data_IF_808901519861
#
_entry.id   IF_808901519861
#
_cell.length_a   1.000
_cell.length_b   1.000
_cell.length_c   1.000
_cell.angle_alpha   90.00
_cell.angle_beta   90.00
_cell.angle_gamma   90.00
#
_symmetry.space_group_name_H-M   'P 1'
#
loop_
_entity.id
_entity.type
_entity.pdbx_description
1 polymer ?
#
# COMPACT_ATOMS: atom_id res chain seq x y z
N UNK A 1 41.00 59.50 -25.03
CA UNK A 1 43.06 59.05 -24.69
C UNK A 1 43.12 57.86 -25.20
N UNK A 2 44.05 57.40 -25.89
CA UNK A 2 44.52 55.76 -25.77
C UNK A 2 46.00 55.89 -25.29
N UNK A 3 46.15 54.63 -24.45
CA UNK A 3 47.59 54.57 -24.08
C UNK A 3 48.90 54.87 -25.15
N UNK A 4 49.92 55.12 -25.06
CA UNK A 4 50.67 54.87 -25.33
C UNK A 4 51.68 53.83 -25.99
N UNK A 5 51.04 53.77 -27.43
CA UNK A 5 51.40 52.22 -27.68
C UNK A 5 52.75 51.89 -28.15
N UNK A 6 53.38 53.03 -28.57
CA UNK A 6 55.36 52.30 -28.20
C UNK A 6 55.91 52.13 -27.08
N UNK A 7 55.66 52.36 -25.82
CA UNK A 7 55.86 52.86 -24.33
C UNK A 7 55.76 51.39 -23.99
N UNK A 8 54.11 51.08 -24.25
CA UNK A 8 53.44 49.86 -24.15
C UNK A 8 54.18 48.35 -25.10
N UNK A 9 54.40 48.70 -25.83
CA UNK A 9 55.65 47.57 -26.81
C UNK A 9 57.07 47.34 -26.17
N UNK A 10 57.65 48.24 -25.69
CA UNK A 10 58.70 48.16 -25.06
C UNK A 10 58.38 47.39 -24.00
N UNK A 11 57.26 47.33 -23.06
CA UNK A 11 57.19 46.79 -22.08
C UNK A 11 56.66 45.41 -21.77
N UNK A 12 56.35 44.94 -22.94
CA UNK A 12 55.61 44.11 -23.07
C UNK A 12 56.49 43.11 -23.98
N UNK A 13 57.35 43.74 -24.84
CA UNK A 13 58.73 42.60 -25.29
C UNK A 13 59.65 42.27 -23.74
N UNK A 14 59.58 43.13 -23.03
CA UNK A 14 60.35 42.53 -21.66
C UNK A 14 59.32 41.24 -20.82
N UNK A 15 58.09 41.40 -21.55
CA UNK A 15 57.11 40.00 -20.80
C UNK A 15 57.45 39.11 -21.31
N UNK A 16 58.07 38.94 -22.84
CA UNK A 16 57.88 37.96 -23.48
C UNK A 16 59.49 37.51 -23.62
N UNK A 17 60.33 38.10 -23.25
CA UNK A 17 61.69 38.30 -23.45
C UNK A 17 62.73 38.28 -22.66
N UNK A 18 62.16 38.31 -21.14
CA UNK A 18 62.68 38.60 -19.89
C UNK A 18 63.89 37.96 -19.55
N UNK A 19 64.95 38.06 -19.17
CA UNK A 19 65.77 37.07 -18.69
C UNK A 19 65.36 36.26 -17.49
N UNK A 20 64.87 36.71 -16.54
CA UNK A 20 64.52 35.93 -15.11
C UNK A 20 63.02 36.25 -14.90
N UNK A 21 62.49 35.12 -14.58
CA UNK A 21 60.78 35.17 -13.60
C UNK A 21 60.54 36.51 -13.27
N UNK A 22 61.71 36.97 -12.33
CA UNK A 22 60.95 38.67 -11.80
C UNK A 22 61.39 39.45 -12.49
N UNK A 23 61.92 39.33 -13.83
CA UNK A 23 61.48 40.81 -14.79
C UNK A 23 60.72 40.36 -15.74
N UNK A 24 60.34 39.56 -15.67
CA UNK A 24 58.86 39.01 -16.70
C UNK A 24 57.38 39.39 -15.87
N UNK A 25 57.56 39.12 -14.22
CA UNK A 25 56.50 39.50 -13.59
C UNK A 25 56.33 41.02 -13.11
N UNK A 26 57.57 41.60 -13.11
CA UNK A 26 57.54 43.26 -12.90
C UNK A 26 56.97 44.05 -14.45
N UNK A 27 57.92 43.29 -15.20
CA UNK A 27 57.40 44.11 -16.65
C UNK A 27 55.86 43.69 -17.07
N UNK A 28 55.19 42.69 -16.28
CA UNK A 28 53.74 42.24 -16.76
C UNK A 28 52.81 43.26 -15.75
N UNK A 29 53.19 42.94 -14.57
CA UNK A 29 52.37 44.25 -13.52
C UNK A 29 52.38 45.81 -14.04
N UNK A 30 54.16 46.39 -14.76
CA UNK A 30 54.01 47.58 -15.40
C UNK A 30 53.52 48.17 -16.58
N UNK A 31 53.09 46.56 -17.10
CA UNK A 31 52.25 46.43 -18.59
C UNK A 31 50.19 46.54 -18.15
N UNK A 32 50.22 45.78 -17.20
CA UNK A 32 48.68 45.89 -16.17
C UNK A 32 48.83 47.18 -16.37
N UNK A 33 49.61 48.05 -14.83
CA UNK A 33 49.43 49.04 -14.70
C UNK A 33 48.83 50.44 -15.53
N UNK A 34 50.05 49.90 -16.53
CA UNK A 34 49.67 51.15 -17.91
C UNK A 34 48.12 50.91 -18.54
N UNK A 35 48.27 49.71 -18.93
CA UNK A 35 46.88 49.26 -19.88
C UNK A 35 45.56 50.04 -18.58
N UNK A 36 45.58 49.37 -17.13
CA UNK A 36 44.19 49.50 -16.29
C UNK A 36 43.91 50.78 -16.33
N UNK A 37 44.93 52.20 -16.56
CA UNK A 37 44.68 53.35 -16.54
C UNK A 37 43.42 53.92 -17.66
N UNK A 38 43.87 53.04 -18.52
CA UNK A 38 42.76 53.62 -19.93
C UNK A 38 41.55 52.40 -20.25
N UNK A 39 41.30 51.54 -19.02
CA UNK A 39 40.13 50.79 -18.86
C UNK A 39 40.81 49.45 -19.77
N UNK A 40 41.76 49.28 -19.99
CA UNK A 40 42.44 47.79 -20.27
C UNK A 40 42.95 46.44 -20.01
N UNK A 41 42.61 45.65 -20.03
CA UNK A 41 43.07 44.31 -19.02
C UNK A 41 44.19 44.29 -19.98
N UNK A 42 45.18 43.43 -19.01
CA UNK A 42 46.75 42.84 -19.40
C UNK A 42 46.36 41.99 -20.72
N UNK A 43 45.28 41.31 -21.10
CA UNK A 43 44.93 40.31 -21.81
C UNK A 43 44.58 41.03 -23.40
N UNK A 44 44.42 42.67 -23.32
CA UNK A 44 44.04 43.36 -24.42
C UNK A 44 45.40 43.70 -25.20
N UNK A 45 46.47 44.15 -24.35
CA UNK A 45 47.38 44.58 -24.78
C UNK A 45 48.25 43.56 -26.32
N UNK A 46 48.03 42.29 -26.20
CA UNK A 46 48.47 42.24 -27.81
C UNK A 46 47.40 42.39 -28.86
N UNK A 47 46.23 42.53 -28.56
CA UNK A 47 44.83 43.44 -29.57
C UNK A 47 45.85 44.82 -29.74
N UNK A 48 46.07 45.29 -28.82
CA UNK A 48 46.35 47.05 -28.93
C UNK A 48 47.58 47.14 -29.88
N UNK A 49 48.71 46.00 -29.71
CA UNK A 49 49.74 46.35 -30.16
C UNK A 49 49.62 45.86 -31.73
N UNK A 50 48.84 45.16 -32.28
CA UNK A 50 48.63 44.96 -33.26
C UNK A 50 47.54 46.38 -34.16
N UNK A 51 46.91 46.41 -33.41
CA UNK A 51 46.20 47.89 -33.79
C UNK A 51 44.92 46.63 -34.34
N UNK A 52 44.08 45.63 -33.58
CA UNK A 52 42.76 45.51 -33.79
C UNK A 52 41.60 45.79 -32.94
N UNK A 53 40.74 45.25 -32.78
CA UNK A 53 39.60 45.55 -31.99
C UNK A 53 39.40 44.74 -30.82
N UNK A 54 39.66 45.89 -29.77
CA UNK A 54 40.03 45.12 -28.49
C UNK A 54 38.81 44.55 -27.87
N UNK A 55 37.56 45.27 -27.90
CA UNK A 55 36.13 45.33 -27.69
C UNK A 55 35.80 43.61 -28.20
N UNK A 56 35.93 43.66 -29.62
CA UNK A 56 35.71 42.31 -30.73
C UNK A 56 36.53 41.36 -29.76
N UNK A 57 37.71 41.51 -29.37
CA UNK A 57 38.89 40.41 -29.01
C UNK A 57 38.27 39.77 -27.77
N UNK A 58 37.37 40.61 -27.04
CA UNK A 58 36.82 40.29 -25.44
C UNK A 58 36.15 39.33 -25.92
N UNK A 59 34.80 39.81 -26.59
CA UNK A 59 33.74 39.30 -27.02
C UNK A 59 33.83 37.63 -27.53
N UNK A 60 34.99 37.74 -27.92
CA UNK A 60 35.92 36.19 -28.78
C UNK A 60 36.11 35.74 -27.21
N UNK A 61 36.77 35.86 -26.63
CA UNK A 61 37.33 35.42 -25.23
C UNK A 61 36.34 35.01 -24.66
N UNK A 62 35.43 35.94 -24.18
CA UNK A 62 34.45 35.47 -23.16
C UNK A 62 32.90 34.43 -24.03
N UNK A 63 32.93 34.60 -25.29
CA UNK A 63 32.65 33.20 -25.99
C UNK A 63 32.99 32.19 -25.41
N UNK A 64 34.28 31.90 -26.41
CA UNK A 64 35.20 30.91 -25.92
C UNK A 64 35.15 30.51 -24.50
N UNK A 65 35.40 31.64 -23.30
CA UNK A 65 35.33 31.01 -22.04
C UNK A 65 33.89 30.11 -21.63
N UNK A 66 32.85 30.81 -21.65
CA UNK A 66 31.42 30.60 -21.49
C UNK A 66 31.30 28.58 -22.46
N UNK A 67 31.72 28.83 -24.12
CA UNK A 67 31.83 27.54 -24.49
C UNK A 67 32.65 26.64 -23.97
N UNK A 68 34.09 27.00 -23.28
CA UNK A 68 34.23 26.00 -22.39
C UNK A 68 34.03 25.80 -21.41
N UNK A 69 33.45 26.38 -20.62
CA UNK A 69 32.47 25.91 -19.15
C UNK A 69 31.26 25.70 -19.12
N UNK A 70 30.72 25.57 -20.70
CA UNK A 70 29.87 24.78 -21.23
C UNK A 70 29.65 23.46 -20.94
N UNK A 71 30.82 23.31 -22.30
CA UNK A 71 31.56 21.74 -22.18
C UNK A 71 31.83 21.30 -21.32
N UNK A 72 32.87 22.08 -19.98
CA UNK A 72 33.09 21.09 -19.04
C UNK A 72 31.66 20.64 -17.96
N UNK A 73 30.74 21.33 -17.91
CA UNK A 73 29.43 21.29 -17.25
C UNK A 73 28.47 20.30 -17.66
N UNK A 74 28.71 20.00 -19.54
CA UNK A 74 28.23 19.08 -19.81
C UNK A 74 28.95 17.55 -19.63
N UNK A 75 30.47 17.35 -20.01
CA UNK A 75 31.19 16.56 -19.37
C UNK A 75 31.13 16.29 -17.89
N UNK A 76 30.93 16.98 -16.97
CA UNK A 76 30.79 16.58 -15.77
C UNK A 76 29.15 16.06 -15.46
N UNK A 77 27.88 16.29 -16.11
CA UNK A 77 26.58 15.94 -16.10
C UNK A 77 26.49 14.45 -16.94
N UNK A 78 27.41 14.70 -17.81
CA UNK A 78 27.53 12.92 -18.40
C UNK A 78 28.67 12.34 -17.37
N UNK A 79 29.29 12.42 -16.89
CA UNK A 79 29.89 11.69 -15.72
C UNK A 79 29.39 10.94 -15.06
N UNK A 80 27.99 12.09 -13.95
CA UNK A 80 27.54 12.14 -13.09
C UNK A 80 26.01 11.33 -13.58
N UNK A 81 25.42 11.33 -14.98
CA UNK A 81 24.76 10.22 -14.82
C UNK A 81 25.06 9.12 -15.44
N UNK A 82 26.53 8.93 -15.87
CA UNK A 82 27.28 7.74 -15.98
C UNK A 82 27.34 6.82 -14.87
N UNK A 83 28.06 7.72 -13.51
CA UNK A 83 28.19 7.08 -12.03
C UNK A 83 26.69 6.65 -11.23
N UNK A 84 25.90 7.47 -11.84
CA UNK A 84 24.50 7.58 -11.16
C UNK A 84 24.19 6.12 -11.63
N UNK A 85 24.15 5.52 -13.27
CA UNK A 85 23.91 4.36 -13.79
C UNK A 85 24.94 3.41 -13.23
N UNK A 86 25.83 3.35 -12.94
CA UNK A 86 26.77 2.48 -12.62
C UNK A 86 26.39 1.95 -11.19
N UNK A 87 26.49 2.97 -10.17
CA UNK A 87 25.09 2.90 -9.26
C UNK A 87 24.38 2.25 -8.91
N UNK A 88 22.89 2.73 -9.75
CA UNK A 88 21.83 1.72 -9.77
C UNK A 88 22.19 0.20 -9.94
N UNK A 89 22.91 -0.27 -10.94
CA UNK A 89 23.23 -0.84 -11.58
C UNK A 89 23.56 -2.33 -10.52
N UNK A 90 24.55 -1.48 -9.55
CA UNK A 90 25.31 -2.27 -8.16
C UNK A 90 24.23 -2.94 -7.20
N UNK A 91 23.11 -1.22 -6.89
CA UNK A 91 22.23 -1.47 -6.13
C UNK A 91 21.18 -2.63 -6.65
N UNK A 92 20.81 -3.01 -7.85
CA UNK A 92 20.07 -3.63 -8.21
C UNK A 92 20.85 -5.01 -8.47
N UNK A 93 22.17 -5.40 -8.74
CA UNK A 93 23.18 -6.69 -8.21
C UNK A 93 23.14 -7.26 -6.79
N UNK A 94 23.28 -6.06 -5.57
CA UNK A 94 23.18 -6.36 -4.42
C UNK A 94 21.75 -6.99 -4.07
N UNK A 95 20.98 -5.91 -4.41
CA UNK A 95 19.59 -6.35 -4.03
C UNK A 95 19.06 -8.13 -4.74
N UNK A 96 20.00 -8.63 -5.99
CA UNK A 96 19.65 -9.85 -6.64
C UNK A 96 20.42 -11.01 -5.80
N UNK A 97 21.35 -9.97 -5.27
CA UNK A 97 22.83 -11.51 -4.24
C UNK A 97 21.62 -11.31 -2.59
N UNK A 98 21.26 -10.47 -2.51
CA UNK A 98 20.29 -10.72 -1.20
C UNK A 98 19.23 -11.74 -1.35
N UNK A 99 18.34 -11.59 -2.27
CA UNK A 99 17.56 -12.31 -2.68
C UNK A 99 18.34 -13.88 -2.77
N UNK A 100 19.23 -13.89 -3.52
CA UNK A 100 19.66 -15.51 -3.94
C UNK A 100 20.22 -15.73 -2.70
N UNK A 101 20.86 -14.98 -1.69
CA UNK A 101 20.81 -15.64 -0.36
C UNK A 101 19.86 -16.01 0.47
N UNK A 102 19.08 -15.35 0.23
CA UNK A 102 17.53 -15.90 1.12
C UNK A 102 17.16 -17.25 0.62
N UNK A 103 17.52 -17.65 -0.84
CA UNK A 103 17.16 -19.27 -0.57
C UNK A 103 18.52 -19.99 -0.65
N UNK A 104 19.44 -19.41 0.05
CA UNK A 104 20.80 -19.99 0.09
C UNK A 104 21.52 -20.94 -1.21
N UNK A 105 21.41 -19.87 -2.47
CA UNK A 105 21.72 -20.13 -3.68
C UNK A 105 20.55 -21.20 -4.76
N UNK A 106 19.89 -21.59 -4.26
CA UNK A 106 18.73 -22.20 -4.52
C UNK A 106 17.73 -21.71 -5.19
N UNK A 107 17.39 -20.77 -5.50
CA UNK A 107 16.41 -19.64 -5.79
C UNK A 107 16.18 -20.72 -7.28
N UNK A 108 16.64 -21.23 -8.16
CA UNK A 108 16.49 -21.37 -9.84
C UNK A 108 16.23 -22.87 -9.67
N UNK A 109 16.34 -23.39 -8.41
CA UNK A 109 16.46 -25.20 -8.92
C UNK A 109 15.10 -25.38 -8.37
N UNK A 110 14.50 -26.17 -8.64
CA UNK A 110 13.59 -26.92 -8.15
C UNK A 110 13.04 -27.33 -7.02
N UNK A 111 11.74 -26.86 -6.07
CA UNK A 111 11.42 -26.68 -5.07
C UNK A 111 11.22 -28.11 -5.37
N UNK A 112 10.22 -28.66 -3.67
CA UNK A 112 9.92 -30.14 -3.48
C UNK A 112 8.06 -29.59 -4.16
N UNK A 113 7.87 -29.34 -3.86
CA UNK A 113 6.67 -28.69 -4.13
C UNK A 113 6.57 -28.22 -5.66
N UNK A 114 7.65 -27.99 -6.56
CA UNK A 114 7.34 -27.79 -7.66
C UNK A 114 7.71 -29.07 -8.48
N UNK A 115 8.56 -30.03 -7.81
CA UNK A 115 8.35 -31.16 -8.37
C UNK A 115 7.02 -32.08 -8.06
N UNK A 116 6.78 -31.85 -7.01
CA UNK A 116 5.46 -32.67 -6.93
C UNK A 116 4.54 -32.34 -8.13
N UNK A 117 4.23 -30.82 -8.20
CA UNK A 117 3.02 -30.51 -9.01
C UNK A 117 3.26 -30.59 -10.82
N UNK A 118 5.07 -30.38 -10.96
CA UNK A 118 5.73 -31.18 -12.39
C UNK A 118 5.18 -32.72 -12.50
N UNK A 119 5.63 -33.69 -11.27
CA UNK A 119 5.61 -34.62 -11.71
C UNK A 119 4.14 -35.01 -12.16
N UNK A 120 3.07 -34.89 -10.97
CA UNK A 120 1.34 -34.68 -11.36
C UNK A 120 1.22 -34.92 -12.35
N UNK A 121 1.14 -33.80 -13.38
CA UNK A 121 1.02 -33.79 -14.59
C UNK A 121 1.84 -34.46 -15.40
N UNK A 122 2.44 -34.93 -15.59
CA UNK A 122 3.65 -36.08 -16.56
C UNK A 122 3.14 -36.55 -17.51
N UNK A 123 2.35 -37.60 -16.78
CA UNK A 123 1.46 -38.62 -17.68
C UNK A 123 0.39 -37.71 -18.37
N UNK A 124 -0.15 -36.30 -18.13
CA UNK A 124 -0.78 -35.43 -19.19
C UNK A 124 -0.62 -35.00 -19.94
N UNK A 125 1.21 -34.79 -19.77
CA UNK A 125 2.01 -34.05 -20.96
C UNK A 125 1.75 -34.76 -22.34
N UNK A 126 1.28 -34.20 -23.27
CA UNK A 126 1.71 -34.55 -24.56
C UNK A 126 3.17 -34.16 -24.90
N UNK A 127 3.95 -35.19 -25.87
CA UNK A 127 5.19 -35.40 -26.68
C UNK A 127 4.81 -33.54 -27.27
N UNK A 128 5.47 -32.68 -26.91
CA UNK A 128 5.48 -31.82 -27.54
C UNK A 128 5.01 -30.49 -27.07
N UNK A 129 4.61 -31.09 -25.57
CA UNK A 129 4.02 -29.56 -24.64
C UNK A 129 4.48 -28.26 -24.74
N UNK A 130 4.58 -27.43 -25.23
CA UNK A 130 5.07 -25.71 -24.82
C UNK A 130 3.59 -25.03 -25.12
N UNK A 131 3.82 -23.89 -23.83
CA UNK A 131 2.83 -23.05 -23.73
C UNK A 131 1.71 -22.88 -24.41
N UNK A 132 0.43 -22.34 -24.20
CA UNK A 132 -0.31 -21.65 -24.86
C UNK A 132 -2.04 -22.53 -24.94
N UNK A 133 -1.93 -23.69 -24.62
CA UNK A 133 -2.88 -24.94 -25.22
C UNK A 133 -3.44 -25.58 -23.89
N UNK A 134 -4.92 -25.52 -23.87
CA UNK A 134 -6.11 -26.11 -23.10
C UNK A 134 -5.56 -26.92 -22.02
N UNK A 135 -5.48 -26.70 -20.76
CA UNK A 135 -5.57 -27.88 -19.84
C UNK A 135 -6.34 -28.67 -19.93
N UNK A 136 -6.03 -30.13 -20.02
CA UNK A 136 -6.93 -31.20 -19.86
C UNK A 136 -7.66 -31.08 -18.34
N UNK A 137 -9.57 -31.85 -18.68
CA UNK A 137 -9.48 -31.61 -17.20
C UNK A 137 -8.76 -32.90 -16.11
N UNK A 138 -8.14 -33.90 -17.02
CA UNK A 138 -7.66 -34.73 -16.12
C UNK A 138 -6.24 -34.30 -15.60
N UNK A 139 -5.45 -33.24 -16.55
CA UNK A 139 -4.29 -32.34 -15.99
C UNK A 139 -4.77 -31.60 -14.76
N UNK A 140 -5.85 -30.94 -14.77
CA UNK A 140 -6.62 -30.28 -14.05
C UNK A 140 -6.56 -30.70 -12.51
N UNK A 141 -6.90 -31.74 -12.16
CA UNK A 141 -7.38 -32.80 -11.04
C UNK A 141 -6.48 -33.21 -10.66
N UNK A 142 -5.44 -33.78 -11.47
CA UNK A 142 -4.17 -33.93 -11.39
C UNK A 142 -3.29 -33.07 -10.03
N UNK A 143 -2.96 -32.00 -10.61
CA UNK A 143 -2.75 -30.45 -9.90
C UNK A 143 -3.33 -30.45 -8.95
N UNK A 144 -5.05 -30.46 -8.84
CA UNK A 144 -5.66 -30.26 -7.50
C UNK A 144 -5.42 -31.19 -6.53
N UNK A 145 -4.84 -32.64 -6.98
CA UNK A 145 -4.50 -33.72 -6.03
C UNK A 145 -3.02 -33.74 -5.50
N UNK A 146 -2.62 -33.06 -6.35
CA UNK A 146 -1.19 -33.58 -6.13
C UNK A 146 -0.33 -32.48 -4.93
N UNK A 147 -1.16 -31.22 -4.36
CA UNK A 147 -0.70 -30.34 -3.12
C UNK A 147 -2.29 -30.71 -2.70
N UNK A 148 -2.53 -30.63 -1.21
CA UNK A 148 -3.82 -30.31 -0.80
C UNK A 148 -4.15 -29.05 -1.04
N UNK A 149 -5.94 -28.92 -1.27
CA UNK A 149 -6.04 -27.76 -1.62
C UNK A 149 -6.33 -27.13 -0.12
N UNK A 150 -6.14 -25.59 -0.05
CA UNK A 150 -6.50 -24.76 0.76
C UNK A 150 -7.74 -24.99 1.05
N UNK A 151 -8.06 -24.62 2.50
CA UNK A 151 -9.68 -24.95 3.01
C UNK A 151 -10.00 -23.52 3.59
N UNK A 152 -9.23 -22.36 3.97
CA UNK A 152 -9.46 -21.25 4.28
C UNK A 152 -9.26 -20.01 3.35
N UNK A 153 -9.67 -18.47 3.34
CA UNK A 153 -8.77 -17.97 2.76
C UNK A 153 -7.22 -17.23 2.76
N UNK A 154 -7.44 -17.88 4.23
CA UNK A 154 -5.66 -17.01 4.84
C UNK A 154 -4.56 -18.21 4.18
N UNK A 155 -5.78 -19.50 3.96
CA UNK A 155 -4.73 -20.73 3.91
C UNK A 155 -4.41 -20.42 1.79
N UNK A 156 -5.45 -19.76 1.22
CA UNK A 156 -5.08 -19.85 -0.20
C UNK A 156 -4.54 -18.70 -0.67
N UNK A 157 -4.18 -17.44 0.34
CA UNK A 157 -3.85 -16.27 0.12
C UNK A 157 -2.36 -16.58 0.49
N UNK A 158 -2.37 -17.25 1.29
CA UNK A 158 -0.54 -17.64 1.95
C UNK A 158 0.12 -18.81 0.72
N UNK A 159 -0.36 -19.34 0.49
CA UNK A 159 -0.09 -19.97 -0.94
C UNK A 159 0.25 -19.43 -2.13
N UNK A 160 -0.42 -18.24 -2.83
CA UNK A 160 -0.43 -18.49 -3.66
C UNK A 160 0.47 -16.61 -3.42
N UNK A 161 0.40 -15.83 -2.59
CA UNK A 161 1.41 -15.17 -1.82
C UNK A 161 2.87 -15.73 -1.91
N UNK A 162 2.99 -17.11 -1.55
CA UNK A 162 4.57 -18.07 -1.78
C UNK A 162 5.11 -17.86 -2.85
N UNK A 163 4.26 -18.43 -3.87
CA UNK A 163 4.28 -18.87 -5.30
C UNK A 163 4.55 -17.19 -6.10
N UNK A 164 3.82 -16.21 -5.76
CA UNK A 164 4.06 -14.82 -6.09
C UNK A 164 5.54 -14.75 -6.00
N UNK A 165 5.90 -14.24 -4.70
CA UNK A 165 6.89 -13.83 -4.18
C UNK A 165 8.55 -14.77 -4.53
N UNK A 166 8.09 -16.00 -4.59
CA UNK A 166 9.19 -17.01 -5.28
C UNK A 166 9.11 -16.68 -6.42
N UNK A 167 7.88 -16.18 -7.40
CA UNK A 167 8.09 -15.90 -9.49
C UNK A 167 8.85 -14.28 -9.35
N UNK A 168 8.52 -13.53 -8.61
CA UNK A 168 9.04 -12.51 -8.90
C UNK A 168 10.40 -12.20 -8.34
N UNK A 169 10.86 -12.80 -6.89
CA UNK A 169 12.35 -13.23 -6.54
C UNK A 169 13.19 -13.47 -8.39
N UNK A 170 12.32 -15.24 -8.57
CA UNK A 170 13.38 -15.10 -9.67
C UNK A 170 13.37 -14.60 -11.13
N UNK A 171 12.42 -13.33 -11.13
CA UNK A 171 12.05 -12.59 -12.53
C UNK A 171 13.00 -11.56 -11.89
N UNK A 172 13.09 -10.65 -11.04
CA UNK A 172 14.13 -9.98 -10.24
C UNK A 172 15.54 -10.13 -10.73
N UNK A 173 15.78 -11.32 -10.20
CA UNK A 173 17.08 -11.61 -10.06
C UNK A 173 17.49 -12.06 -11.58
N UNK A 174 16.83 -12.49 -12.45
CA UNK A 174 16.97 -12.88 -14.10
C UNK A 174 17.26 -11.66 -14.80
N UNK A 175 16.48 -10.68 -14.47
CA UNK A 175 16.63 -9.05 -15.09
C UNK A 175 17.45 -8.49 -14.44
N UNK A 176 18.16 -8.44 -13.20
CA UNK A 176 19.53 -8.31 -12.40
C UNK A 176 21.00 -7.89 -13.78
N UNK A 177 20.70 -9.75 -13.93
CA UNK A 177 21.85 -10.73 -13.99
C UNK A 177 21.28 -10.36 -15.53
N UNK A 178 20.79 -9.88 -16.27
CA UNK A 178 20.56 -9.70 -18.05
C UNK A 178 20.79 -10.99 -18.39
N UNK A 179 20.22 -12.57 -18.38
CA UNK A 179 21.04 -13.51 -18.43
C UNK A 179 20.01 -14.16 -19.20
N UNK A 180 18.74 -13.57 -19.69
CA UNK A 180 17.68 -13.80 -21.29
C UNK A 180 16.39 -13.23 -21.52
N UNK A 181 15.72 -13.44 -22.40
CA UNK A 181 15.06 -12.71 -23.36
C UNK A 181 13.13 -12.60 -22.60
N UNK A 182 13.21 -11.05 -22.44
CA UNK A 182 12.07 -10.90 -21.56
C UNK A 182 10.56 -12.11 -21.67
N UNK A 183 10.34 -12.75 -22.60
CA UNK A 183 9.45 -13.78 -23.16
C UNK A 183 8.77 -14.95 -22.22
N UNK A 184 10.08 -15.35 -21.65
CA UNK A 184 10.07 -16.83 -20.96
C UNK A 184 9.42 -16.61 -19.61
N UNK A 185 8.62 -17.38 -19.09
CA UNK A 185 8.56 -17.15 -17.52
C UNK A 185 9.59 -18.44 -16.60
N UNK A 186 9.58 -17.81 -15.44
CA UNK A 186 10.41 -18.28 -14.26
C UNK A 186 10.15 -19.27 -14.21
N UNK A 187 8.86 -19.39 -13.88
CA UNK A 187 8.02 -20.78 -12.75
C UNK A 187 7.83 -21.88 -14.19
N UNK A 188 8.14 -23.30 -13.55
CA UNK A 188 6.98 -24.23 -14.14
C UNK A 188 5.60 -23.78 -14.67
N UNK A 189 5.24 -24.14 -15.75
CA UNK A 189 3.88 -24.12 -16.22
C UNK A 189 2.95 -24.99 -15.17
N UNK A 190 2.94 -25.98 -14.62
CA UNK A 190 2.18 -26.62 -13.49
C UNK A 190 2.16 -25.26 -12.82
N UNK A 191 2.97 -24.89 -12.06
CA UNK A 191 3.08 -23.94 -11.16
C UNK A 191 1.87 -22.76 -11.11
N UNK A 192 2.36 -22.68 -12.72
CA UNK A 192 1.60 -21.32 -12.89
C UNK A 192 -0.48 -21.49 -12.93
N UNK A 193 -0.31 -22.92 -13.57
CA UNK A 193 -1.77 -23.53 -13.36
C UNK A 193 -2.26 -23.52 -12.06
N UNK A 194 -1.37 -23.92 -10.93
CA UNK A 194 -1.47 -24.16 -9.85
C UNK A 194 -2.10 -22.81 -9.03
N UNK A 195 -1.24 -21.74 -9.69
CA UNK A 195 -1.37 -19.88 -9.12
C UNK A 195 -2.95 -19.71 -9.73
N UNK A 196 -3.31 -20.36 -10.91
CA UNK A 196 -4.63 -19.87 -11.41
C UNK A 196 -5.59 -20.30 -10.61
N UNK A 197 -5.77 -22.08 -9.92
CA UNK A 197 -6.31 -22.56 -9.43
C UNK A 197 -6.81 -22.36 -8.04
N UNK A 198 -5.70 -21.15 -7.59
CA UNK A 198 -5.74 -20.28 -5.69
C UNK A 198 -6.15 -19.49 -5.38
N UNK A 199 -5.94 -18.49 -7.48
CA UNK A 199 -6.86 -17.25 -7.93
C UNK A 199 -8.35 -17.77 -7.55
N UNK A 200 -9.06 -18.67 -8.49
CA UNK A 200 -10.06 -19.23 -8.62
C UNK A 200 -10.64 -19.61 -7.40
N UNK A 201 -9.84 -20.26 -6.67
CA UNK A 201 -10.29 -21.03 -5.09
C UNK A 201 -10.84 -19.52 -4.35
N UNK A 202 -10.03 -18.48 -4.46
CA UNK A 202 -10.21 -17.04 -3.33
C UNK A 202 -11.20 -16.67 -4.05
N UNK A 203 -11.21 -16.52 -5.26
CA UNK A 203 -12.06 -15.59 -6.05
C UNK A 203 -13.77 -16.20 -5.98
N UNK A 204 -14.12 -17.68 -6.43
CA UNK A 204 -15.33 -17.90 -6.92
C UNK A 204 -15.96 -19.33 -5.42
N UNK A 205 -14.61 -20.47 -5.37
CA UNK A 205 -14.60 -21.33 -5.14
C UNK A 205 -15.29 -21.40 -3.05
N UNK A 206 -13.92 -21.38 -2.70
CA UNK A 206 -14.20 -21.27 -1.40
C UNK A 206 -15.52 -20.21 -0.66
N UNK A 207 -16.27 -21.09 0.21
CA UNK A 207 -17.00 -20.99 1.39
C UNK A 207 -16.74 -19.78 2.07
N UNK A 208 -16.81 -18.60 2.46
CA UNK A 208 -17.19 -17.64 3.18
C UNK A 208 -17.81 -17.93 4.55
N UNK A 209 -16.92 -18.12 5.77
CA UNK A 209 -17.81 -17.97 6.85
C UNK A 209 -18.22 -16.75 8.03
N UNK A 210 -17.36 -15.34 6.97
CA UNK A 210 -17.53 -14.36 8.00
C UNK A 210 -17.25 -13.16 7.17
N UNK A 211 -17.41 -11.66 7.41
CA UNK A 211 -17.59 -10.76 6.53
C UNK A 211 -15.82 -10.20 6.62
N UNK A 212 -14.67 -11.05 7.58
CA UNK A 212 -13.57 -10.63 7.06
C UNK A 212 -12.71 -11.45 5.55
N UNK A 213 -13.33 -12.50 5.34
CA UNK A 213 -13.25 -13.21 4.59
C UNK A 213 -13.42 -12.64 3.26
N UNK A 214 -14.98 -12.52 3.04
CA UNK A 214 -15.93 -10.86 2.16
C UNK A 214 -14.69 -10.09 1.98
N UNK A 215 -14.57 -9.06 2.95
CA UNK A 215 -12.92 -8.09 2.68
C UNK A 215 -12.36 -8.37 1.83
N UNK A 216 -11.28 -9.56 2.28
CA UNK A 216 -10.60 -10.05 1.80
C UNK A 216 -10.68 -10.55 0.25
N UNK A 217 -11.34 -11.07 -0.33
CA UNK A 217 -11.69 -11.43 -1.98
C UNK A 217 -12.14 -10.41 -2.49
N UNK A 218 -13.24 -9.27 -1.83
CA UNK A 218 -13.45 -8.02 -2.99
C UNK A 218 -12.02 -7.21 -2.56
N UNK A 219 -10.93 -7.24 -1.82
CA UNK A 219 -9.82 -6.78 -2.07
C UNK A 219 -8.93 -7.27 -2.90
N UNK A 220 -8.95 -8.71 -3.15
CA UNK A 220 -8.35 -9.32 -4.10
C UNK A 220 -9.10 -9.30 -5.19
N UNK A 221 -10.05 -9.28 -5.58
CA UNK A 221 -10.76 -8.52 -6.65
C UNK A 221 -10.38 -7.45 -7.19
N UNK A 222 -10.29 -6.55 -6.42
CA UNK A 222 -10.21 -5.08 -6.94
C UNK A 222 -8.79 -4.96 -6.92
N UNK A 223 -7.66 -5.89 -6.52
CA UNK A 223 -6.11 -5.82 -6.67
C UNK A 223 -6.16 -6.56 -8.10
N UNK A 224 -7.04 -7.52 -8.08
CA UNK A 224 -7.01 -8.71 -9.82
C UNK A 224 -6.55 -7.46 -10.72
N UNK A 225 -8.31 -6.79 -10.51
CA UNK A 225 -8.80 -5.78 -11.25
C UNK A 225 -8.26 -4.69 -11.71
N UNK A 226 -7.04 -4.30 -11.41
CA UNK A 226 -6.45 -2.89 -11.65
C UNK A 226 -5.77 -3.44 -13.63
N UNK A 227 -6.09 -4.70 -13.93
CA UNK A 227 -5.81 -5.18 -15.32
C UNK A 227 -7.08 -4.81 -15.95
N UNK A 228 -7.84 -5.78 -16.12
CA UNK A 228 -9.49 -5.63 -16.30
C UNK A 228 -10.54 -5.20 -15.26
N UNK A 229 -11.56 -4.33 -16.16
CA UNK A 229 -12.20 -4.03 -15.17
C UNK A 229 -13.05 -5.24 -14.35
N UNK A 230 -13.54 -4.65 -12.80
CA UNK A 230 -14.26 -5.12 -11.91
C UNK A 230 -15.99 -5.52 -12.66
N UNK A 231 -16.20 -5.27 -14.12
CA UNK A 231 -17.46 -5.43 -14.87
C UNK A 231 -17.57 -6.92 -15.58
N UNK A 232 -17.44 -8.18 -14.55
CA UNK A 232 -17.70 -9.14 -15.29
C UNK A 232 -19.31 -9.16 -14.16
N UNK A 233 -20.23 -9.67 -14.68
CA UNK A 233 -21.17 -9.93 -13.67
C UNK A 233 -21.09 -11.37 -12.80
N UNK A 234 -20.14 -12.10 -13.27
CA UNK A 234 -19.51 -13.37 -12.04
C UNK A 234 -19.09 -12.92 -10.69
N UNK A 235 -18.30 -11.84 -11.00
CA UNK A 235 -17.49 -11.10 -9.43
C UNK A 235 -18.31 -10.60 -8.50
N UNK A 236 -19.74 -10.00 -8.84
CA UNK A 236 -21.16 -9.65 -8.35
C UNK A 236 -21.56 -10.74 -7.88
N UNK A 237 -22.18 -11.68 -8.63
CA UNK A 237 -22.83 -13.15 -8.40
C UNK A 237 -21.82 -13.91 -7.23
N UNK A 238 -20.77 -13.68 -7.24
CA UNK A 238 -19.87 -14.85 -6.33
C UNK A 238 -20.08 -13.56 -4.53
N UNK A 239 -20.10 -12.77 -4.62
CA UNK A 239 -20.10 -11.52 -3.67
C UNK A 239 -22.04 -11.78 -2.54
N UNK A 240 -22.35 -11.50 -4.01
CA UNK A 240 -23.91 -11.93 -3.63
C UNK A 240 -24.08 -13.52 -2.95
N UNK A 241 -23.70 -14.31 -3.23
CA UNK A 241 -23.54 -15.52 -3.21
C UNK A 241 -22.89 -15.88 -1.53
N UNK A 242 -21.75 -15.18 -1.54
CA UNK A 242 -21.12 -15.36 0.10
C UNK A 242 -22.07 -14.01 1.04
N UNK A 243 -22.42 -13.17 0.91
CA UNK A 243 -23.17 -12.57 1.36
C UNK A 243 -24.60 -13.28 2.25
N UNK A 244 -25.12 -14.07 1.04
CA UNK A 244 -25.94 -15.20 1.68
C UNK A 244 -26.00 -16.33 2.38
N UNK A 245 -24.38 -16.59 2.26
CA UNK A 245 -24.34 -17.58 2.74
C UNK A 245 -23.57 -17.83 4.02
N UNK A 246 -23.29 -16.10 4.52
CA UNK A 246 -22.88 -15.71 5.89
C UNK A 246 -23.90 -15.23 6.54
N UNK A 247 -25.33 -14.77 5.80
CA UNK A 247 -26.91 -14.66 5.95
C UNK A 247 -27.47 -15.51 6.74
N UNK A 248 -27.13 -16.97 6.22
CA UNK A 248 -27.48 -18.07 6.20
C UNK A 248 -27.32 -18.73 7.77
N UNK A 249 -25.86 -18.74 7.86
CA UNK A 249 -25.01 -19.03 9.37
C UNK A 249 -25.72 -17.91 10.32
N UNK A 250 -25.62 -16.79 10.23
CA UNK A 250 -26.28 -15.89 11.46
C UNK A 250 -27.64 -16.26 11.96
N UNK A 251 -28.28 -16.97 11.08
CA UNK A 251 -29.91 -17.19 11.07
C UNK A 251 -29.67 -18.08 11.90
N UNK A 252 -29.03 -19.05 11.04
CA UNK A 252 -29.05 -20.46 12.22
C UNK A 252 -28.14 -20.11 13.63
N UNK A 253 -27.45 -19.19 13.67
CA UNK A 253 -26.99 -19.18 15.46
C UNK A 253 -27.84 -18.35 15.84
N UNK A 254 -28.66 -17.68 15.34
CA UNK A 254 -29.77 -16.80 16.08
C UNK A 254 -31.02 -17.57 16.96
N UNK A 255 -31.24 -18.67 15.78
CA UNK A 255 -32.56 -19.50 16.31
C UNK A 255 -32.01 -20.96 17.09
N UNK A 256 -30.75 -21.16 17.14
CA UNK A 256 -29.89 -22.06 18.23
C UNK A 256 -29.76 -21.60 19.48
N UNK A 257 -29.59 -20.13 19.15
CA UNK A 257 -29.56 -18.95 21.10
C UNK A 257 -31.16 -19.19 21.13
N UNK A 258 -32.26 -19.13 20.05
CA UNK A 258 -33.28 -18.88 20.87
C UNK A 258 -34.30 -20.02 21.25
N UNK A 259 -33.73 -20.90 20.58
CA UNK A 259 -33.84 -22.77 21.15
C UNK A 259 -33.09 -23.33 22.54
N UNK A 260 -31.89 -22.71 22.56
CA UNK A 260 -31.10 -22.74 24.03
C UNK A 260 -31.76 -22.17 25.26
N UNK A 261 -31.66 -21.00 24.88
CA UNK A 261 -32.98 -20.19 25.99
C UNK A 261 -34.64 -20.35 25.99
N UNK A 262 -34.92 -21.00 25.32
CA UNK A 262 -36.06 -22.03 25.63
C UNK A 262 -36.14 -23.04 26.36
N UNK A 263 -34.75 -23.81 25.86
CA UNK A 263 -34.83 -25.08 26.94
C UNK A 263 -34.35 -24.99 27.96
N UNK A 264 -33.54 -24.36 28.42
CA UNK A 264 -32.99 -23.85 29.75
C UNK A 264 -34.01 -22.73 30.47
N UNK A 265 -34.91 -22.30 30.18
CA UNK A 265 -36.29 -21.61 30.90
C UNK A 265 -37.62 -22.73 30.81
N UNK A 266 -37.08 -23.87 30.31
CA UNK A 266 -38.03 -24.59 30.22
C UNK A 266 -37.87 -25.85 31.68
N UNK A 267 -36.53 -26.30 31.52
CA UNK A 267 -35.68 -26.88 32.38
C UNK A 267 -35.88 -26.26 34.23
N UNK A 268 -36.67 -24.91 34.42
CA UNK A 268 -36.33 -24.21 35.18
C UNK A 268 -37.94 -24.00 35.71
N UNK A 269 -38.75 -24.96 35.49
CA UNK A 269 -39.23 -25.27 36.90
C UNK A 269 -40.89 -26.02 36.24
N UNK A 270 -41.67 -27.02 37.32
CA UNK A 270 -41.17 -26.95 39.11
C UNK A 270 -41.11 -28.37 39.94
N UNK A 271 -40.12 -28.49 40.69
CA UNK A 271 -40.14 -28.46 42.00
C UNK A 271 -39.21 -28.56 43.02
N UNK A 272 -40.09 -27.79 43.60
CA UNK A 272 -39.34 -27.69 45.28
C UNK A 272 -40.44 -26.54 46.35
N UNK A 273 -41.05 -27.20 46.48
CA UNK A 273 -42.10 -26.19 47.73
C UNK A 273 -40.94 -26.89 49.07
N UNK A 274 -40.42 -25.58 49.46
CA UNK A 274 -40.60 -25.30 51.25
C UNK A 274 -39.64 -24.18 51.90
N UNK A 275 -39.90 -23.26 52.43
CA UNK A 275 -39.39 -22.44 53.63
C UNK A 275 -37.96 -22.25 53.66
N UNK A 276 -37.86 -20.81 53.16
CA UNK A 276 -38.08 -19.65 54.59
C UNK A 276 -38.48 -18.58 53.97
N UNK A 277 -39.66 -17.58 54.59
CA UNK A 277 -39.84 -16.88 54.21
C UNK A 277 -39.24 -15.52 53.70
N UNK A 278 -40.16 -15.16 52.47
CA UNK A 278 -39.89 -13.29 51.96
C UNK A 278 -41.37 -13.13 51.28
N UNK A 279 -42.12 -11.77 51.32
CA UNK A 279 -43.26 -11.54 51.27
C UNK A 279 -43.66 -11.44 49.29
N UNK A 280 -44.75 -11.94 48.98
CA UNK A 280 -45.40 -11.42 47.88
C UNK A 280 -44.78 -10.79 46.89
N UNK A 281 -44.79 -11.33 46.02
CA UNK A 281 -44.62 -10.96 44.32
C UNK A 281 -44.76 -11.37 43.09
N UNK A 282 -46.38 -11.69 42.87
CA UNK A 282 -47.35 -12.00 42.22
C UNK A 282 -46.98 -11.18 40.93
N UNK A 283 -46.36 -11.90 39.97
CA UNK A 283 -46.39 -10.79 38.59
C UNK A 283 -47.46 -9.84 38.67
N UNK A 284 -47.14 -8.83 38.79
CA UNK A 284 -48.22 -7.61 38.09
C UNK A 284 -48.23 -7.20 36.40
N UNK A 285 -49.33 -7.69 36.39
CA UNK A 285 -49.55 -7.13 35.05
C UNK A 285 -48.93 -5.95 34.42
N UNK A 286 -48.76 -5.87 33.33
CA UNK A 286 -47.85 -4.69 32.24
C UNK A 286 -48.94 -3.87 33.07
N UNK A 287 -50.20 -3.49 33.07
CA UNK A 287 -51.19 -2.38 33.46
C UNK A 287 -50.93 -2.34 34.75
N UNK A 288 -50.98 -2.87 35.42
CA UNK A 288 -50.62 -2.75 37.41
C UNK A 288 -49.61 -2.25 37.38
N UNK A 289 -48.24 -2.48 36.91
CA UNK A 289 -47.18 -1.75 37.06
C UNK A 289 -47.04 -0.40 36.38
N UNK A 290 -47.92 -0.04 35.43
CA UNK A 290 -47.83 1.31 34.68
C UNK A 290 -48.68 2.32 36.06
N UNK A 291 -49.87 1.79 36.44
CA UNK A 291 -50.89 2.49 37.53
C UNK A 291 -49.52 3.15 38.70
N UNK A 292 -49.19 1.74 38.99
CA UNK A 292 -47.94 1.87 40.07
C UNK A 292 -46.91 3.06 40.25
N UNK A 293 -46.35 2.82 39.02
CA UNK A 293 -45.59 3.86 38.73
C UNK A 293 -46.10 5.45 38.31
N UNK A 294 -46.89 5.17 38.15
CA UNK A 294 -48.06 6.88 38.48
C UNK A 294 -48.58 7.37 39.82
N UNK A 295 -48.93 6.25 40.39
CA UNK A 295 -49.06 6.58 41.56
C UNK A 295 -47.84 7.34 42.47
N UNK A 296 -46.69 6.61 42.30
CA UNK A 296 -45.67 6.98 42.79
C UNK A 296 -44.76 8.61 42.36
N UNK A 297 -45.62 8.51 40.87
CA UNK A 297 -44.83 9.94 40.14
C UNK A 297 -45.59 10.89 40.43
N UNK A 298 -46.89 10.95 41.05
CA UNK A 298 -48.29 11.52 41.21
C UNK A 298 -48.03 11.68 42.79
N UNK A 299 -46.89 11.56 43.91
CA UNK A 299 -47.09 11.78 45.01
C UNK A 299 -45.92 12.46 45.11
N UNK A 300 -45.82 13.30 45.86
CA UNK A 300 -44.54 15.23 46.37
C UNK A 300 -43.10 14.07 46.78
N UNK A 301 -43.37 12.68 47.38
CA UNK A 301 -41.80 12.00 47.37
C UNK A 301 -41.19 11.78 46.18
N UNK A 302 -41.68 11.64 45.11
CA UNK A 302 -40.74 11.21 43.77
C UNK A 302 -40.25 12.91 43.04
N UNK A 303 -40.25 13.67 43.44
CA UNK A 303 -39.58 14.83 43.25
C UNK A 303 -38.09 14.72 43.94
N UNK A 304 -37.84 14.16 44.70
CA UNK A 304 -37.01 13.85 45.20
C UNK A 304 -36.04 12.25 45.18
N UNK A 305 -36.59 11.24 44.70
CA UNK A 305 -36.25 10.31 44.24
C UNK A 305 -35.77 10.28 42.62
N UNK A 306 -34.61 9.50 42.64
CA UNK A 306 -34.12 9.34 41.39
C UNK A 306 -34.90 7.88 40.66
N UNK A 307 -34.87 8.41 38.77
CA UNK A 307 -36.07 6.89 37.74
C UNK A 307 -35.09 6.04 38.54
N UNK A 308 -33.94 5.73 38.44
CA UNK A 308 -33.68 4.39 38.77
C UNK A 308 -34.21 3.52 40.16
N UNK A 309 -34.10 4.62 41.45
CA UNK A 309 -35.18 4.30 42.72
C UNK A 309 -36.61 3.97 42.22
N UNK A 310 -37.01 4.95 41.52
CA UNK A 310 -38.56 4.35 40.97
C UNK A 310 -38.60 3.37 40.54
N UNK A 311 -38.03 2.75 39.33
CA UNK A 311 -37.75 1.29 38.47
C UNK A 311 -37.58 0.67 39.53
N UNK A 312 -36.41 0.51 40.63
CA UNK A 312 -36.29 -0.62 41.61
C UNK A 312 -37.92 -1.09 42.42
N UNK A 313 -38.02 0.16 42.29
CA UNK A 313 -39.36 -0.50 43.80
C UNK A 313 -40.61 -1.07 43.04
N UNK A 314 -41.09 -0.23 41.58
CA UNK A 314 -41.87 -0.72 41.09
C UNK A 314 -41.63 -2.00 40.20
N UNK A 315 -40.38 -2.72 39.84
CA UNK A 315 -39.96 -3.72 39.15
C UNK A 315 -40.02 -3.46 37.48
N UNK A 316 -39.54 -2.11 37.09
CA UNK A 316 -39.72 -1.83 35.84
C UNK A 316 -38.57 -1.16 35.32
N UNK A 317 -38.31 -0.98 34.01
CA UNK A 317 -36.68 -0.26 33.56
C UNK A 317 -37.21 1.34 33.81
N UNK A 318 -35.79 2.07 34.00
CA UNK A 318 -35.82 3.31 34.17
C UNK A 318 -36.12 4.20 32.97
N UNK A 319 -36.07 3.63 31.58
CA UNK A 319 -36.77 3.75 30.33
C UNK A 319 -38.18 3.98 30.71
N UNK A 320 -39.11 3.20 30.83
CA UNK A 320 -40.47 3.12 31.24
C UNK A 320 -40.80 3.87 31.62
N UNK A 321 -40.37 4.43 33.11
CA UNK A 321 -40.09 4.78 34.41
C UNK A 321 -40.61 7.03 33.07
N UNK A 322 -39.41 6.43 32.16
CA UNK A 322 -38.93 8.56 32.12
C UNK A 322 -40.54 8.47 30.47
N UNK A 323 -40.72 7.33 30.35
CA UNK A 323 -41.88 7.42 29.34
C UNK A 323 -43.16 7.58 30.04
N UNK A 324 -43.42 7.39 31.08
CA UNK A 324 -44.77 7.59 31.42
C UNK A 324 -44.67 8.77 32.24
N UNK A 325 -43.99 9.24 33.06
CA UNK A 325 -43.40 10.65 33.58
C UNK A 325 -43.35 11.95 32.42
N UNK A 326 -43.19 11.56 30.95
CA UNK A 326 -43.06 12.48 29.90
C UNK A 326 -44.81 12.57 29.40
N UNK A 327 -45.33 11.38 29.32
CA UNK A 327 -46.84 11.32 29.23
C UNK A 327 -47.32 12.22 30.26
N UNK A 328 -47.25 12.12 30.89
CA UNK A 328 -48.13 12.41 32.46
C UNK A 328 -47.96 14.40 32.37
N UNK A 329 -46.65 14.51 31.75
CA UNK A 329 -46.30 16.18 31.39
C UNK A 329 -47.37 16.64 30.54
N UNK A 330 -46.96 16.10 29.63
CA UNK A 330 -47.89 16.41 28.59
C UNK A 330 -49.84 16.29 28.77
N UNK A 331 -49.93 15.19 29.22
CA UNK A 331 -51.50 15.37 29.66
C UNK A 331 -51.35 16.37 30.67
N UNK A 332 -50.68 17.19 31.63
CA UNK A 332 -51.09 17.96 31.93
C UNK A 332 -51.25 19.32 31.54
N UNK A 333 -50.33 19.70 30.85
CA UNK A 333 -50.04 20.71 29.57
C UNK A 333 -51.48 20.88 28.82
N UNK A 334 -52.02 19.54 28.38
CA UNK A 334 -53.26 19.46 28.05
C UNK A 334 -53.87 20.34 28.35
N UNK A 335 -54.60 20.08 30.04
CA UNK A 335 -56.00 20.19 30.93
C UNK A 335 -55.24 21.78 31.20
N UNK A 336 -54.60 22.15 31.42
CA UNK A 336 -54.35 23.68 31.59
C UNK A 336 -54.44 25.05 30.32
N UNK A 337 -55.04 24.14 29.51
CA UNK A 337 -55.55 25.35 28.59
C UNK A 337 -56.63 25.20 28.78
N UNK A 338 -58.00 25.09 29.11
CA UNK A 338 -59.38 25.07 29.59
C UNK A 338 -59.64 25.77 30.72
N UNK A 339 -58.86 26.93 31.05
CA UNK A 339 -59.85 27.46 32.63
C UNK A 339 -58.97 28.87 32.45
#
# INVERSE_FOLDING_TARGET
MMPDVERLRKVWALVERGGSAGECAAARERARVIAERYGYVLDDIPVLLVGGDVYEAREIRERQQREREARRREAEQASARKAALKAHRQALRDQADEITGRYEGRLFCAMPDESILVDAVQSHALPGWRAGYDWSSGALEALRTALPLPKTMDEALAELKRWTTLRDDRQFVRRAYRQASQDEDVMPEPVLQRMKILADLVQFELVLTNIEDLMKRVSFQMAAGKGQQLSGVIGLEAILRDLEAIRQERVIETEDLKTHIRQSTADRAPDQAQATGSKSGGQRTATERRAAVEAILRSSESQKMTLREIASRVGVSPATVLNIRRRMKTTRSICTLDQ
#
